data_IF_087620482607
#
_entry.id   IF_087620482607
#
_cell.length_a   1.000
_cell.length_b   1.000
_cell.length_c   1.000
_cell.angle_alpha   90.00
_cell.angle_beta   90.00
_cell.angle_gamma   90.00
#
_symmetry.space_group_name_H-M   'P 1'
#
loop_
_entity.id
_entity.type
_entity.pdbx_description
1 polymer ?
#
# COMPACT_ATOMS: atom_id res chain seq x y z
N UNK A 1 29.66 -36.62 2.96
CA UNK A 1 28.52 -35.51 2.50
C UNK A 1 28.39 -35.68 1.68
N UNK A 2 28.66 -34.76 0.46
CA UNK A 2 28.45 -34.40 -0.45
C UNK A 2 28.10 -35.21 -1.19
N UNK A 3 28.48 -36.39 -1.38
CA UNK A 3 28.30 -37.63 -2.37
C UNK A 3 26.61 -38.32 -1.45
N UNK A 4 26.78 -38.18 -0.59
CA UNK A 4 25.39 -38.31 -0.07
C UNK A 4 23.93 -37.84 -0.92
N UNK A 5 24.33 -36.02 -0.72
CA UNK A 5 23.36 -34.80 -1.01
C UNK A 5 23.27 -35.41 -2.62
N UNK A 6 24.46 -35.52 -3.27
CA UNK A 6 24.40 -36.18 -4.80
C UNK A 6 23.39 -37.28 -4.81
N UNK A 7 23.29 -38.15 -4.39
CA UNK A 7 22.93 -39.43 -4.40
C UNK A 7 21.53 -39.61 -3.94
N UNK A 8 21.11 -38.45 -2.74
CA UNK A 8 19.64 -38.56 -2.69
C UNK A 8 18.85 -37.52 -3.75
N UNK A 9 19.69 -36.36 -3.87
CA UNK A 9 19.20 -35.27 -4.99
C UNK A 9 18.75 -36.25 -6.41
N UNK A 10 19.38 -36.91 -6.89
CA UNK A 10 19.36 -37.51 -7.86
C UNK A 10 18.08 -38.73 -7.55
N UNK A 11 18.00 -39.23 -6.15
CA UNK A 11 16.52 -39.87 -5.96
C UNK A 11 15.71 -39.58 -5.82
N UNK A 12 15.59 -37.99 -5.31
CA UNK A 12 14.59 -37.43 -5.28
C UNK A 12 13.83 -36.76 -6.62
N UNK A 13 14.77 -36.55 -7.12
CA UNK A 13 14.49 -36.37 -8.71
C UNK A 13 13.67 -36.85 -9.53
N UNK A 14 14.29 -38.09 -9.31
CA UNK A 14 13.65 -39.11 -10.51
C UNK A 14 11.75 -39.50 -9.58
N UNK A 15 12.51 -39.70 -8.14
CA UNK A 15 10.78 -40.22 -7.39
C UNK A 15 9.56 -38.98 -7.97
N UNK A 16 9.80 -37.60 -7.33
CA UNK A 16 9.02 -36.45 -7.03
C UNK A 16 9.48 -35.38 -8.17
N UNK A 17 10.71 -34.86 -8.14
CA UNK A 17 11.35 -33.92 -8.63
C UNK A 17 11.01 -33.30 -10.08
N UNK A 18 11.08 -34.41 -10.67
CA UNK A 18 10.85 -33.61 -12.48
C UNK A 18 9.92 -32.12 -12.57
N UNK A 19 8.91 -32.21 -11.76
CA UNK A 19 7.78 -30.79 -11.46
C UNK A 19 8.49 -30.07 -10.36
N UNK A 20 9.14 -29.79 -9.91
CA UNK A 20 9.85 -29.45 -8.73
C UNK A 20 10.65 -28.40 -9.16
N UNK A 21 10.83 -26.98 -8.42
CA UNK A 21 12.38 -26.07 -8.94
C UNK A 21 13.54 -27.00 -7.88
N UNK A 22 14.56 -27.15 -8.94
CA UNK A 22 15.27 -28.03 -8.86
C UNK A 22 15.78 -27.37 -7.83
N UNK A 23 16.24 -26.23 -7.70
CA UNK A 23 16.95 -25.44 -6.80
C UNK A 23 16.75 -25.74 -5.07
N UNK A 24 15.41 -25.37 -4.76
CA UNK A 24 14.41 -25.79 -3.90
C UNK A 24 14.54 -27.58 -3.54
N UNK A 25 14.29 -28.24 -4.25
CA UNK A 25 14.67 -29.62 -4.25
C UNK A 25 15.85 -29.91 -3.30
N UNK A 26 17.49 -28.75 -4.66
CA UNK A 26 18.68 -29.24 -3.85
C UNK A 26 18.86 -28.52 -2.45
N UNK A 27 18.32 -27.45 -2.38
CA UNK A 27 18.41 -27.00 -0.83
C UNK A 27 17.21 -27.83 0.06
N UNK A 28 16.21 -28.52 -0.17
CA UNK A 28 15.98 -29.44 0.90
C UNK A 28 16.42 -30.62 1.20
N UNK A 29 17.41 -31.32 0.17
CA UNK A 29 17.82 -32.30 0.37
C UNK A 29 19.17 -32.20 1.29
N UNK A 30 19.87 -31.07 0.73
CA UNK A 30 21.23 -30.13 1.91
C UNK A 30 20.56 -30.16 3.36
N UNK A 31 19.28 -29.18 3.17
CA UNK A 31 18.77 -29.52 4.98
C UNK A 31 18.64 -30.60 5.42
N UNK A 32 17.98 -31.79 4.55
CA UNK A 32 17.61 -33.15 5.15
C UNK A 32 18.98 -33.52 5.67
N UNK A 33 20.06 -33.90 4.51
CA UNK A 33 21.30 -34.32 5.13
C UNK A 33 21.82 -33.36 6.48
N UNK A 34 22.16 -32.04 6.52
CA UNK A 34 22.47 -31.42 7.49
C UNK A 34 21.94 -31.11 8.99
N UNK A 35 20.31 -31.05 8.52
CA UNK A 35 19.85 -30.81 9.84
C UNK A 35 19.08 -32.04 10.10
N UNK A 36 18.84 -33.47 9.95
CA UNK A 36 18.17 -34.29 10.03
C UNK A 36 17.07 -34.22 10.75
N UNK A 37 17.23 -33.86 12.17
CA UNK A 37 16.16 -33.88 13.34
C UNK A 37 15.03 -32.74 12.49
N UNK A 38 15.95 -31.44 12.52
CA UNK A 38 14.70 -30.35 12.49
C UNK A 38 13.78 -31.57 11.27
N UNK A 39 14.47 -31.44 10.13
CA UNK A 39 13.53 -32.27 8.34
C UNK A 39 12.94 -33.36 8.96
N UNK A 40 13.04 -33.91 10.12
CA UNK A 40 11.82 -35.38 10.38
C UNK A 40 10.85 -34.17 11.18
N UNK A 41 11.30 -33.21 12.19
CA UNK A 41 10.57 -31.98 12.72
C UNK A 41 9.74 -31.66 12.01
N UNK A 42 9.73 -31.05 10.90
CA UNK A 42 9.20 -30.37 9.76
C UNK A 42 8.52 -31.29 9.05
N UNK A 43 7.80 -32.51 8.82
CA UNK A 43 7.26 -33.35 8.61
C UNK A 43 6.09 -33.18 9.59
N UNK A 44 5.75 -32.95 10.96
CA UNK A 44 4.88 -32.89 12.14
C UNK A 44 4.84 -31.34 12.67
N UNK A 45 4.60 -30.41 11.28
CA UNK A 45 4.73 -28.89 11.97
C UNK A 45 5.39 -28.60 13.19
N UNK A 46 6.88 -29.13 13.10
CA UNK A 46 7.32 -28.75 14.16
C UNK A 46 9.04 -28.41 14.05
N UNK A 47 9.87 -27.81 14.80
CA UNK A 47 11.17 -27.44 14.55
C UNK A 47 11.27 -26.03 14.06
N UNK A 48 12.98 -25.78 14.28
CA UNK A 48 12.97 -23.97 13.86
C UNK A 48 12.92 -23.84 12.35
N UNK A 49 12.54 -24.76 11.35
CA UNK A 49 12.74 -24.58 10.16
C UNK A 49 11.22 -23.74 10.08
N UNK A 50 9.84 -24.65 10.18
CA UNK A 50 8.51 -24.11 10.65
C UNK A 50 8.39 -23.05 11.11
N UNK A 51 8.93 -23.10 13.00
CA UNK A 51 8.76 -21.83 13.62
C UNK A 51 9.57 -20.72 12.92
N UNK A 52 10.11 -20.53 11.85
CA UNK A 52 10.76 -19.24 11.22
C UNK A 52 9.41 -19.06 9.96
N UNK A 53 8.74 -19.83 9.21
CA UNK A 53 7.83 -20.29 8.62
C UNK A 53 6.64 -19.63 9.05
N UNK A 54 6.05 -20.30 10.19
CA UNK A 54 5.18 -19.63 11.20
C UNK A 54 5.11 -18.56 11.63
N UNK A 55 6.20 -18.11 12.14
CA UNK A 55 6.35 -16.21 12.75
C UNK A 55 6.21 -15.81 11.76
N UNK A 56 6.22 -15.54 10.19
CA UNK A 56 5.94 -14.47 8.94
C UNK A 56 5.01 -13.91 9.46
N UNK A 57 3.21 -15.10 9.59
CA UNK A 57 2.36 -14.21 10.06
C UNK A 57 2.23 -12.98 11.01
N UNK A 58 2.57 -13.66 12.10
CA UNK A 58 3.01 -12.80 13.19
C UNK A 58 4.24 -11.53 13.11
N UNK A 59 5.00 -11.62 12.48
CA UNK A 59 5.44 -10.68 12.13
C UNK A 59 5.55 -9.57 10.99
N UNK A 60 4.64 -10.06 10.08
CA UNK A 60 3.92 -9.23 9.09
C UNK A 60 3.01 -8.19 10.12
N UNK A 61 1.81 -8.88 10.82
CA UNK A 61 1.04 -8.28 11.55
C UNK A 61 1.23 -7.57 12.55
N UNK A 62 2.37 -7.28 13.06
CA UNK A 62 3.41 -6.59 13.65
C UNK A 62 3.60 -5.45 13.50
N UNK A 63 4.61 -5.99 12.19
CA UNK A 63 4.79 -4.56 11.31
C UNK A 63 4.13 -3.92 10.46
N UNK A 64 2.85 -4.32 10.33
CA UNK A 64 1.37 -3.27 9.64
C UNK A 64 1.29 -2.55 11.23
N UNK A 65 1.15 -3.10 12.07
CA UNK A 65 0.49 -2.73 13.40
C UNK A 65 1.33 -1.79 13.66
N UNK A 66 2.50 -1.43 13.49
CA UNK A 66 3.43 -0.28 13.96
C UNK A 66 3.43 0.90 12.84
N UNK A 67 3.33 0.68 11.68
CA UNK A 67 2.88 1.59 10.16
C UNK A 67 1.43 2.53 10.16
N UNK A 68 0.88 1.54 10.58
CA UNK A 68 -0.67 1.64 11.16
C UNK A 68 -0.93 2.90 12.65
N UNK A 69 0.15 2.58 13.52
CA UNK A 69 0.54 3.57 14.45
C UNK A 69 1.14 5.05 13.87
N UNK A 70 2.00 4.94 13.15
CA UNK A 70 2.66 5.68 12.52
C UNK A 70 2.12 6.77 11.56
N UNK A 71 0.91 6.00 10.91
CA UNK A 71 0.72 7.03 10.18
C UNK A 71 -0.75 7.44 10.95
N UNK A 72 -1.06 7.25 12.19
CA UNK A 72 -1.79 7.77 12.80
C UNK A 72 -1.53 8.88 13.93
N UNK A 73 0.24 8.65 13.83
CA UNK A 73 0.43 9.72 14.83
C UNK A 73 1.31 11.34 13.55
N UNK A 74 1.33 10.91 12.59
CA UNK A 74 1.39 11.82 11.54
C UNK A 74 -0.02 12.34 10.85
N UNK A 75 -1.07 11.74 10.52
CA UNK A 75 -2.54 12.82 10.52
C UNK A 75 -2.78 13.57 11.57
N UNK A 76 -2.37 12.87 12.51
CA UNK A 76 -2.65 13.74 14.05
C UNK A 76 -1.56 15.02 13.80
N UNK A 77 -0.53 14.89 13.88
CA UNK A 77 0.57 15.77 13.49
C UNK A 77 -0.40 16.81 12.74
N UNK A 78 -0.76 16.67 11.14
CA UNK A 78 -1.13 17.24 10.27
C UNK A 78 -2.45 18.11 11.00
N UNK A 79 -3.27 17.36 11.78
CA UNK A 79 -4.27 18.36 12.74
C UNK A 79 -3.44 19.49 13.45
N UNK A 80 -2.75 18.90 14.32
CA UNK A 80 -1.86 19.99 14.99
C UNK A 80 -1.49 20.93 14.47
N UNK A 81 -0.75 21.08 12.74
CA UNK A 81 -0.32 21.77 12.40
C UNK A 81 -1.42 22.81 11.47
N UNK A 82 -2.66 22.70 11.96
CA UNK A 82 -3.25 23.09 10.85
C UNK A 82 -3.64 23.78 12.09
N UNK A 83 -4.56 23.50 13.31
CA UNK A 83 -4.65 24.38 14.06
C UNK A 83 -3.56 25.62 14.91
N UNK A 84 -2.47 25.09 14.42
CA UNK A 84 -1.30 26.17 14.72
C UNK A 84 -1.08 27.16 13.91
N UNK A 85 -1.51 26.54 12.70
CA UNK A 85 -1.53 27.75 11.46
C UNK A 85 -2.33 28.47 12.05
N UNK A 86 -4.28 28.40 12.18
CA UNK A 86 -5.17 28.84 12.55
C UNK A 86 -4.71 29.88 13.11
N UNK A 87 -3.85 29.52 14.60
CA UNK A 87 -3.35 30.54 16.33
C UNK A 87 -2.53 31.26 15.70
N UNK A 88 -1.03 31.28 14.96
CA UNK A 88 -0.28 32.16 14.58
C UNK A 88 -0.55 33.17 13.01
N UNK A 89 -1.66 32.77 12.23
CA UNK A 89 -2.24 33.98 11.76
C UNK A 89 -3.23 34.97 12.75
N UNK A 90 -4.19 34.59 14.16
CA UNK A 90 -4.41 34.78 14.47
C UNK A 90 -3.39 35.83 15.57
N UNK A 91 -2.18 35.62 16.12
CA UNK A 91 -1.29 36.10 16.93
C UNK A 91 -0.85 37.52 15.90
N UNK A 92 -0.46 37.17 14.66
CA UNK A 92 -0.03 38.03 13.73
C UNK A 92 -0.78 39.15 13.63
N UNK A 93 -2.14 39.12 13.27
CA UNK A 93 -3.18 40.01 13.42
C UNK A 93 -3.14 40.21 14.47
N UNK A 94 -3.33 40.63 15.62
CA UNK A 94 -3.30 40.61 16.90
C UNK A 94 -2.38 41.71 16.86
N UNK A 95 -1.44 41.23 16.66
CA UNK A 95 0.07 41.92 16.45
C UNK A 95 -0.23 43.74 16.07
N UNK A 96 -0.78 43.74 14.32
CA UNK A 96 -0.79 44.75 13.75
C UNK A 96 -2.16 45.74 14.97
N UNK A 97 -3.13 45.25 15.13
CA UNK A 97 -4.48 45.55 15.97
C UNK A 97 -3.62 46.56 17.44
N UNK A 98 -2.59 45.79 17.70
CA UNK A 98 -2.10 46.30 19.09
C UNK A 98 -1.31 47.48 18.15
N UNK A 99 -0.25 47.10 17.31
CA UNK A 99 0.43 48.19 16.74
C UNK A 99 -1.04 49.76 16.24
N UNK A 100 -1.46 49.48 16.25
CA UNK A 100 -2.45 50.52 15.92
C UNK A 100 -2.87 51.60 17.07
N UNK A 101 -3.22 50.46 18.39
CA UNK A 101 -3.85 50.98 19.60
C UNK A 101 -2.67 51.79 20.19
N UNK A 102 -1.25 51.48 20.65
CA UNK A 102 -0.08 51.55 21.02
C UNK A 102 0.54 53.28 20.17
N UNK A 103 -0.40 53.35 18.83
CA UNK A 103 0.09 54.82 18.05
C UNK A 103 -0.94 55.63 18.69
N UNK A 104 -1.86 55.49 19.75
CA UNK A 104 -2.78 56.86 20.70
C UNK A 104 -2.61 56.26 21.72
N UNK A 105 -1.30 56.63 22.12
CA UNK A 105 -1.34 56.12 23.83
C UNK A 105 -2.13 56.68 24.93
N UNK A 106 -2.35 58.13 24.56
CA UNK A 106 -3.32 58.87 25.26
C UNK A 106 -5.01 59.27 25.13
N UNK A 107 -5.93 58.85 25.95
CA UNK A 107 -7.49 59.20 25.53
C UNK A 107 -7.70 58.59 24.77
N UNK A 108 -7.27 57.68 23.31
CA UNK A 108 -8.39 57.12 22.47
C UNK A 108 -8.06 55.22 22.46
N UNK A 109 -9.50 55.28 23.47
CA UNK A 109 -9.73 53.38 23.82
C UNK A 109 -10.40 53.11 22.47
N UNK A 110 -9.43 52.89 21.51
CA UNK A 110 -10.14 52.18 20.30
C UNK A 110 -10.33 50.40 20.71
N UNK A 111 -11.85 50.56 20.36
CA UNK A 111 -12.50 49.42 20.82
C UNK A 111 -13.19 48.72 19.54
N UNK A 112 -13.63 49.60 18.80
CA UNK A 112 -14.30 49.77 17.97
C UNK A 112 -13.55 50.41 16.17
N UNK A 113 -13.60 49.27 15.10
CA UNK A 113 -12.69 49.86 14.16
C UNK A 113 -13.75 49.42 13.09
N UNK A 114 -14.11 49.99 12.18
CA UNK A 114 -14.75 50.27 10.74
C UNK A 114 -13.93 49.66 9.93
N UNK A 115 -14.73 48.57 9.00
CA UNK A 115 -14.58 48.08 7.83
C UNK A 115 -15.87 48.34 7.13
N UNK A 116 -15.21 48.61 5.46
CA UNK A 116 -16.30 48.25 4.84
C UNK A 116 -17.60 49.01 5.57
N UNK A 117 -17.85 50.09 6.28
CA UNK A 117 -18.83 50.69 6.32
C UNK A 117 -19.62 50.54 8.40
N UNK A 118 -18.83 49.09 8.15
CA UNK A 118 -19.99 48.53 9.48
C UNK A 118 -18.40 48.61 10.46
N UNK A 119 -19.19 48.20 11.92
CA UNK A 119 -18.47 48.39 13.00
C UNK A 119 -18.21 47.20 13.42
N UNK A 120 -17.26 46.44 14.00
CA UNK A 120 -16.22 45.44 14.08
C UNK A 120 -15.70 45.97 15.76
N UNK A 121 -15.36 45.00 16.65
CA UNK A 121 -15.02 44.83 17.83
C UNK A 121 -13.13 44.11 17.16
N UNK A 122 -12.23 44.94 17.69
CA UNK A 122 -11.09 43.82 17.75
C UNK A 122 -10.73 42.93 17.80
N UNK A 123 -11.43 41.87 18.22
CA UNK A 123 -11.43 40.21 18.20
C UNK A 123 -12.28 39.76 16.68
N UNK A 124 -13.72 40.44 16.58
CA UNK A 124 -14.24 40.19 15.09
C UNK A 124 -13.36 40.52 14.11
N UNK A 125 -12.34 42.13 14.19
CA UNK A 125 -11.51 42.05 13.02
C UNK A 125 -10.36 41.22 13.08
N UNK A 126 -10.21 40.10 13.59
CA UNK A 126 -8.88 39.04 12.98
C UNK A 126 -9.68 37.82 12.55
N UNK A 127 -10.71 38.06 12.32
CA UNK A 127 -11.05 37.17 10.76
C UNK A 127 -10.76 37.53 9.33
N UNK A 128 -10.58 36.13 9.01
CA UNK A 128 -9.68 36.18 7.95
C UNK A 128 -10.36 37.05 6.89
N UNK A 129 -11.71 37.80 6.26
CA UNK A 129 -12.17 38.47 5.15
C UNK A 129 -12.06 39.52 5.55
N UNK A 130 -12.21 40.13 7.50
CA UNK A 130 -12.24 41.39 7.75
C UNK A 130 -10.92 41.90 7.56
N UNK A 131 -10.04 40.73 7.95
CA UNK A 131 -8.32 41.66 8.46
C UNK A 131 -8.40 41.97 6.75
N UNK A 132 -8.44 41.09 5.96
CA UNK A 132 -7.90 41.27 4.19
C UNK A 132 -8.24 42.66 4.00
N UNK A 133 -9.60 43.26 4.52
CA UNK A 133 -10.32 44.22 4.08
C UNK A 133 -9.74 45.59 4.84
N UNK A 134 -9.56 45.19 5.87
CA UNK A 134 -8.93 46.24 6.57
C UNK A 134 -7.18 46.15 6.32
N UNK A 135 -6.57 45.14 5.66
CA UNK A 135 -5.28 45.54 5.28
C UNK A 135 -5.46 45.81 3.96
N UNK A 136 -6.17 45.96 3.22
CA UNK A 136 -6.51 46.93 1.66
C UNK A 136 -7.08 47.72 2.07
N UNK A 137 -7.85 48.68 2.88
CA UNK A 137 -8.27 49.76 3.53
C UNK A 137 -7.32 50.94 3.40
N UNK A 138 -6.87 52.19 2.64
CA UNK A 138 -6.71 53.46 2.40
C UNK A 138 -6.36 54.13 3.81
N UNK A 139 -7.58 53.97 4.43
CA UNK A 139 -7.56 55.09 5.70
C UNK A 139 -8.30 54.05 6.93
N UNK A 140 -7.63 54.05 7.97
CA UNK A 140 -8.02 53.37 9.16
C UNK A 140 -9.39 54.07 10.01
N UNK A 141 -10.15 53.69 10.50
CA UNK A 141 -10.96 54.47 11.07
C UNK A 141 -11.63 53.50 12.63
N UNK A 142 -11.99 54.49 13.67
CA UNK A 142 -12.45 54.05 14.59
C UNK A 142 -14.21 54.36 15.20
N UNK A 143 -14.93 54.01 15.41
CA UNK A 143 -15.88 54.42 15.77
C UNK A 143 -16.24 53.86 17.62
N UNK A 144 -15.27 55.24 18.26
CA UNK A 144 -15.75 54.92 19.96
C UNK A 144 -17.06 55.65 20.80
N UNK A 145 -16.84 57.27 20.36
CA UNK A 145 -17.92 58.23 20.79
C UNK A 145 -18.70 58.65 19.45
N UNK A 146 -18.08 58.72 18.26
CA UNK A 146 -18.29 58.69 17.25
C UNK A 146 -17.59 58.27 15.90
N UNK A 147 -17.81 58.49 14.68
CA UNK A 147 -16.75 58.45 13.09
C UNK A 147 -15.69 59.16 13.38
N UNK A 148 -14.82 58.16 13.79
CA UNK A 148 -13.09 59.22 13.73
C UNK A 148 -12.30 58.46 12.44
N UNK A 149 -11.39 58.97 11.70
CA UNK A 149 -10.60 58.82 10.95
C UNK A 149 -9.34 58.87 11.74
N UNK A 150 -8.30 57.83 11.54
CA UNK A 150 -7.44 57.55 12.45
C UNK A 150 -6.21 58.44 11.42
N UNK A 151 -6.08 58.93 10.16
CA UNK A 151 -4.85 59.62 9.88
C UNK A 151 -3.94 58.68 9.74
N UNK A 152 -4.53 57.42 9.52
CA UNK A 152 -3.51 56.04 9.37
C UNK A 152 -3.68 55.52 7.88
N UNK A 153 -2.60 54.90 7.21
CA UNK A 153 -2.74 54.07 5.90
C UNK A 153 -2.39 52.42 6.89
N UNK A 154 -3.07 51.68 6.49
CA UNK A 154 -2.45 50.48 6.55
C UNK A 154 -1.29 49.87 6.51
N UNK A 155 -0.30 50.69 5.43
CA UNK A 155 0.68 50.64 5.39
C UNK A 155 2.00 51.15 6.09
N UNK A 156 1.05 52.11 6.85
CA UNK A 156 1.54 53.06 7.93
C UNK A 156 2.14 52.00 9.17
N UNK A 157 1.11 50.92 9.65
CA UNK A 157 0.80 49.71 10.56
C UNK A 157 1.88 48.88 10.10
N UNK A 158 1.83 48.82 8.83
CA UNK A 158 3.03 47.23 8.28
C UNK A 158 4.83 48.13 8.64
N UNK A 159 5.03 49.26 8.26
CA UNK A 159 5.92 49.85 8.49
C UNK A 159 6.33 49.71 10.15
N UNK A 160 5.61 49.97 11.15
CA UNK A 160 5.60 50.08 12.39
C UNK A 160 5.75 48.49 12.89
N UNK A 161 5.31 47.81 12.25
CA UNK A 161 5.59 46.05 12.67
C UNK A 161 6.53 45.80 12.37
N UNK A 162 6.84 45.75 11.07
CA UNK A 162 7.97 45.12 10.20
C UNK A 162 8.11 46.17 8.63
N UNK A 163 9.43 47.06 9.29
CA UNK A 163 9.53 48.00 7.85
C UNK A 163 10.17 47.10 7.17
N UNK A 164 10.35 45.66 6.73
CA UNK A 164 10.84 45.31 5.36
C UNK A 164 9.57 44.29 4.93
N UNK A 165 8.40 43.88 5.72
CA UNK A 165 7.85 42.90 4.85
C UNK A 165 6.20 43.80 5.07
N UNK A 166 5.37 43.57 4.24
CA UNK A 166 3.82 43.93 4.40
C UNK A 166 3.11 43.17 4.99
N UNK A 167 2.04 42.82 5.33
CA UNK A 167 1.27 41.87 6.26
C UNK A 167 0.64 40.90 5.30
N UNK A 168 0.62 41.22 4.38
CA UNK A 168 0.54 39.81 3.05
C UNK A 168 1.64 39.03 2.83
N UNK A 169 3.19 39.46 3.14
CA UNK A 169 4.16 38.82 2.49
C UNK A 169 4.18 37.79 3.99
N UNK A 170 3.93 38.25 5.30
CA UNK A 170 4.05 37.43 6.34
C UNK A 170 3.00 36.44 6.39
N UNK A 171 1.63 36.66 6.31
CA UNK A 171 0.75 35.92 6.17
C UNK A 171 1.22 34.47 5.24
N UNK A 172 1.61 34.89 4.12
CA UNK A 172 1.95 34.23 2.73
C UNK A 172 3.17 33.48 3.07
N UNK A 173 4.08 33.71 4.19
CA UNK A 173 5.07 33.13 4.77
C UNK A 173 4.85 31.86 5.69
N UNK A 174 3.93 32.45 6.44
CA UNK A 174 3.01 31.19 7.77
C UNK A 174 2.19 30.35 6.76
N UNK A 175 1.90 30.90 6.10
CA UNK A 175 1.19 30.08 4.73
C UNK A 175 1.82 28.99 4.51
N UNK A 176 3.18 29.05 3.76
CA UNK A 176 4.01 28.51 2.71
C UNK A 176 4.60 27.79 3.96
N UNK A 177 4.89 28.13 5.03
CA UNK A 177 5.74 26.92 6.09
C UNK A 177 4.89 25.58 5.99
N UNK A 178 3.32 26.20 6.46
CA UNK A 178 2.33 24.93 6.83
C UNK A 178 2.12 23.95 5.60
N UNK A 179 1.82 24.71 4.35
CA UNK A 179 2.01 23.82 3.15
C UNK A 179 2.99 22.48 3.44
N UNK A 180 4.22 23.46 3.15
CA UNK A 180 5.28 22.64 2.91
C UNK A 180 5.39 21.76 4.20
N UNK A 181 5.42 21.76 5.28
CA UNK A 181 5.45 20.91 6.62
C UNK A 181 3.91 19.53 6.17
N UNK A 182 2.80 20.53 5.99
CA UNK A 182 1.74 19.45 5.56
C UNK A 182 1.59 18.47 4.52
N UNK A 183 2.67 18.88 3.33
CA UNK A 183 2.49 17.85 1.91
C UNK A 183 4.32 16.82 2.18
N UNK A 184 4.82 17.69 3.21
CA UNK A 184 5.95 16.03 3.89
C UNK A 184 5.51 15.20 4.13
N UNK A 185 4.71 15.76 4.70
CA UNK A 185 3.34 14.67 6.33
C UNK A 185 2.55 13.65 5.32
N UNK A 186 1.99 14.22 4.13
CA UNK A 186 1.18 13.50 3.07
C UNK A 186 2.31 12.24 2.27
N UNK A 187 3.87 12.65 1.75
CA UNK A 187 4.17 11.76 1.63
C UNK A 187 5.18 10.68 1.87
N UNK A 188 5.03 11.09 3.26
CA UNK A 188 5.55 10.01 4.50
C UNK A 188 4.50 9.15 4.73
N UNK A 189 3.48 9.29 4.46
CA UNK A 189 2.40 8.96 4.71
C UNK A 189 1.79 7.76 3.69
N UNK A 190 1.91 8.50 2.41
CA UNK A 190 2.01 7.86 1.13
C UNK A 190 3.07 6.63 1.16
N UNK A 191 4.43 6.73 1.28
CA UNK A 191 5.12 5.84 1.43
C UNK A 191 5.03 4.90 2.42
N UNK A 192 4.58 4.88 3.85
CA UNK A 192 4.04 3.80 4.53
C UNK A 192 2.76 3.35 4.07
N UNK A 193 1.69 3.50 3.47
CA UNK A 193 0.67 3.14 3.16
C UNK A 193 1.32 2.03 1.72
N UNK A 194 2.01 2.82 0.43
CA UNK A 194 2.44 1.76 -0.33
C UNK A 194 3.77 0.27 0.66
N UNK A 195 4.65 0.92 1.57
CA UNK A 195 4.72 -0.19 2.34
C UNK A 195 4.22 -1.24 3.14
N UNK A 196 2.74 -0.53 3.45
CA UNK A 196 2.40 -1.21 4.09
C UNK A 196 1.25 -2.39 2.81
N UNK A 197 0.72 -2.04 1.67
CA UNK A 197 0.33 -2.48 0.78
C UNK A 197 1.26 -4.30 0.26
N UNK A 198 2.31 -3.70 0.08
CA UNK A 198 3.89 -4.51 -0.43
C UNK A 198 3.69 -5.60 0.43
N UNK A 199 4.14 -5.27 1.71
CA UNK A 199 4.34 -6.14 2.67
C UNK A 199 2.98 -7.11 2.86
N UNK A 200 1.77 -7.45 2.89
CA UNK A 200 1.00 -8.38 2.37
C UNK A 200 0.73 -9.70 1.77
N UNK A 201 1.86 -9.35 0.72
CA UNK A 201 1.51 -10.25 -0.21
C UNK A 201 3.02 -10.60 -0.81
N UNK A 202 4.22 -10.86 0.25
CA UNK A 202 5.39 -10.82 0.30
C UNK A 202 5.89 -12.52 0.83
N UNK A 203 6.55 -12.60 0.03
CA UNK A 203 7.36 -14.46 0.87
C UNK A 203 8.05 -14.15 1.53
N UNK A 204 8.34 -15.04 2.50
CA UNK A 204 9.30 -14.87 3.36
C UNK A 204 10.57 -15.03 3.23
N UNK A 205 10.37 -15.32 1.61
CA UNK A 205 12.26 -15.44 1.33
C UNK A 205 12.54 -13.54 0.98
N UNK A 206 11.75 -12.79 0.68
CA UNK A 206 11.29 -11.14 0.44
C UNK A 206 11.44 -10.56 1.79
N UNK A 207 10.87 -10.97 2.50
CA UNK A 207 10.60 -9.93 3.99
C UNK A 207 12.02 -10.50 4.88
N UNK A 208 13.17 -11.69 4.41
CA UNK A 208 14.40 -12.01 5.20
C UNK A 208 15.27 -11.39 4.31
N UNK A 209 15.12 -10.30 3.31
CA UNK A 209 16.43 -10.40 2.38
C UNK A 209 16.18 -8.58 2.88
N UNK A 210 15.08 -7.63 2.89
CA UNK A 210 14.22 -6.31 3.12
C UNK A 210 14.81 -6.14 4.74
N UNK A 211 14.09 -6.97 5.39
CA UNK A 211 14.07 -6.43 7.40
C UNK A 211 13.23 -7.53 7.38
N UNK A 212 14.50 -8.03 8.57
CA UNK A 212 14.35 -9.21 9.84
C UNK A 212 15.40 -9.82 10.31
N UNK A 213 16.31 -9.72 10.95
CA UNK A 213 16.50 -10.55 12.66
C UNK A 213 16.05 -11.20 13.30
N UNK A 214 15.01 -10.28 13.32
CA UNK A 214 13.67 -11.13 14.37
C UNK A 214 13.07 -12.45 14.46
N UNK A 215 13.13 -12.37 12.44
CA UNK A 215 12.55 -13.88 12.07
C UNK A 215 12.85 -14.78 12.60
N UNK A 216 14.29 -14.66 12.45
CA UNK A 216 15.44 -15.80 12.54
C UNK A 216 15.76 -16.28 13.61
N UNK A 217 15.99 -15.48 14.52
CA UNK A 217 16.43 -14.80 16.02
C UNK A 217 16.74 -16.47 16.76
N UNK A 218 15.69 -17.45 16.71
CA UNK A 218 15.83 -18.58 16.83
C UNK A 218 16.34 -19.70 15.87
N UNK A 219 17.05 -19.10 15.06
CA UNK A 219 18.46 -19.75 14.08
C UNK A 219 19.40 -18.98 13.81
N UNK A 220 19.68 -18.34 14.98
CA UNK A 220 20.61 -17.25 14.70
C UNK A 220 22.14 -17.72 14.11
N UNK A 221 22.68 -18.66 15.36
CA UNK A 221 23.60 -19.16 14.82
C UNK A 221 23.78 -20.01 13.81
N UNK A 222 22.77 -20.56 12.85
CA UNK A 222 22.59 -21.74 11.74
C UNK A 222 22.62 -20.83 10.14
N UNK A 223 23.81 -20.54 10.20
CA UNK A 223 23.72 -19.54 8.92
C UNK A 223 23.55 -20.15 7.82
N UNK A 224 23.72 -20.98 7.47
CA UNK A 224 23.05 -21.49 6.38
C UNK A 224 21.48 -22.22 6.07
N UNK A 225 20.99 -22.03 7.17
CA UNK A 225 19.65 -22.57 7.37
C UNK A 225 18.65 -21.08 7.24
N UNK A 226 19.74 -19.77 7.62
CA UNK A 226 19.11 -18.36 7.43
C UNK A 226 19.32 -18.05 5.83
N UNK A 227 20.60 -18.43 5.41
CA UNK A 227 20.66 -18.40 3.85
C UNK A 227 19.84 -19.12 2.76
N UNK A 228 19.34 -20.40 3.28
CA UNK A 228 18.16 -21.13 2.61
C UNK A 228 17.05 -20.85 2.83
N UNK A 229 17.14 -20.24 3.73
CA UNK A 229 15.53 -19.11 3.83
C UNK A 229 15.35 -18.24 3.14
N UNK A 230 16.60 -17.01 3.29
CA UNK A 230 16.68 -15.44 3.12
C UNK A 230 16.70 -15.65 1.35
N UNK A 231 17.19 -16.74 0.84
CA UNK A 231 17.26 -16.91 -0.94
C UNK A 231 16.12 -17.77 -1.41
N UNK A 232 15.29 -18.23 -0.43
CA UNK A 232 13.93 -19.41 -0.84
C UNK A 232 14.41 -20.44 -1.22
N UNK A 233 15.40 -21.04 -1.44
CA UNK A 233 15.76 -22.23 -1.49
C UNK A 233 15.00 -23.28 -0.35
N UNK A 234 14.91 -22.96 0.83
CA UNK A 234 13.63 -23.41 1.75
C UNK A 234 12.32 -21.76 2.06
N UNK A 235 11.34 -22.51 1.59
CA UNK A 235 10.02 -21.24 1.87
C UNK A 235 9.07 -21.97 2.57
N UNK A 236 7.66 -21.08 2.55
CA UNK A 236 6.86 -21.30 2.83
C UNK A 236 6.09 -22.62 1.66
N UNK A 237 6.60 -23.21 0.98
CA UNK A 237 6.24 -24.22 0.18
C UNK A 237 7.13 -25.30 0.36
N UNK A 238 7.97 -25.59 1.47
CA UNK A 238 8.41 -26.96 1.46
C UNK A 238 7.25 -28.29 1.66
N UNK A 239 6.29 -28.27 2.18
CA UNK A 239 5.75 -29.40 2.38
C UNK A 239 5.43 -30.08 0.17
N UNK A 240 5.32 -29.60 -0.31
CA UNK A 240 5.37 -29.92 -1.52
C UNK A 240 7.14 -30.61 -1.87
N UNK A 241 8.26 -29.82 -0.90
CA UNK A 241 9.26 -30.99 -1.57
C UNK A 241 9.53 -32.45 -0.36
N UNK A 242 8.82 -32.44 1.18
CA UNK A 242 9.01 -33.59 1.96
C UNK A 242 8.04 -34.44 2.10
N UNK A 243 6.90 -34.31 1.41
CA UNK A 243 5.83 -35.28 1.50
C UNK A 243 5.62 -35.97 -0.43
N UNK A 244 5.37 -37.24 -0.51
CA UNK A 244 4.94 -38.03 -1.74
C UNK A 244 3.79 -37.33 -1.60
N UNK A 245 3.53 -36.97 -3.03
CA UNK A 245 2.17 -36.43 -3.13
C UNK A 245 0.92 -38.01 -3.52
N UNK A 246 0.39 -37.89 -2.39
CA UNK A 246 -0.45 -39.22 -2.80
C UNK A 246 -1.85 -38.17 -3.15
N UNK A 247 -2.14 -39.07 -3.79
CA UNK A 247 -3.78 -38.56 -4.51
C UNK A 247 -5.10 -38.66 -3.49
N UNK A 248 -5.42 -37.60 -3.43
CA UNK A 248 -6.67 -37.54 -2.48
C UNK A 248 -7.44 -36.49 -2.60
N UNK A 249 -7.42 -35.27 -1.69
CA UNK A 249 -8.28 -34.10 -1.77
C UNK A 249 -8.37 -33.37 -3.21
N UNK A 250 -6.76 -33.35 -3.81
CA UNK A 250 -6.55 -32.94 -4.73
C UNK A 250 -5.93 -34.05 -6.11
N UNK A 251 -6.36 -33.98 -7.06
CA UNK A 251 -5.63 -34.66 -7.64
C UNK A 251 -4.06 -34.43 -8.58
N UNK A 252 -2.98 -35.19 -8.85
CA UNK A 252 -2.16 -35.20 -9.53
C UNK A 252 -1.78 -34.35 -10.14
N UNK A 253 -2.58 -33.54 -11.69
CA UNK A 253 -2.82 -32.82 -12.26
C UNK A 253 -2.71 -31.61 -11.61
N UNK A 254 -4.29 -31.52 -10.90
CA UNK A 254 -4.03 -30.19 -10.20
C UNK A 254 -3.52 -29.47 -9.89
N UNK A 255 -2.87 -30.86 -8.96
CA UNK A 255 -1.55 -30.01 -7.78
C UNK A 255 -0.30 -29.62 -8.38
N UNK A 256 -0.07 -29.98 -10.03
CA UNK A 256 1.04 -30.23 -10.76
C UNK A 256 0.57 -28.35 -11.52
N UNK A 257 -0.57 -28.37 -11.88
CA UNK A 257 -1.09 -26.89 -11.93
C UNK A 257 -1.10 -25.86 -10.91
N UNK A 258 -0.64 -26.03 -9.48
CA UNK A 258 -0.69 -25.43 -8.19
C UNK A 258 0.43 -25.05 -8.16
N UNK A 259 1.75 -25.98 -8.56
CA UNK A 259 3.15 -26.25 -8.66
C UNK A 259 3.61 -24.92 -9.93
N UNK A 260 2.92 -24.81 -11.12
CA UNK A 260 3.51 -24.51 -12.08
C UNK A 260 3.02 -22.83 -11.65
N UNK A 261 1.97 -22.28 -11.49
CA UNK A 261 1.35 -21.10 -11.39
C UNK A 261 2.65 -20.70 -10.10
N UNK A 262 2.80 -21.14 -8.67
CA UNK A 262 3.46 -20.55 -7.77
C UNK A 262 5.21 -20.25 -8.49
N UNK A 263 5.49 -21.39 -9.15
CA UNK A 263 7.18 -21.18 -9.97
C UNK A 263 7.09 -20.34 -11.37
N UNK A 264 5.86 -19.46 -11.45
CA UNK A 264 5.53 -18.76 -13.05
C UNK A 264 5.75 -19.47 -14.14
N UNK A 265 5.60 -20.68 -14.00
CA UNK A 265 5.86 -21.80 -14.98
C UNK A 265 3.81 -22.07 -16.40
N UNK A 266 3.95 -20.81 -17.06
CA UNK A 266 2.77 -21.08 -17.63
C UNK A 266 2.15 -22.61 -18.41
N UNK A 267 0.93 -22.96 -18.00
CA UNK A 267 0.12 -24.12 -18.33
C UNK A 267 -0.31 -23.69 -20.05
N UNK A 268 -1.03 -25.00 -21.08
CA UNK A 268 -1.95 -24.62 -22.09
C UNK A 268 -3.18 -24.06 -20.93
N UNK A 269 -3.61 -23.01 -21.36
CA UNK A 269 -5.14 -22.76 -21.37
C UNK A 269 -6.61 -23.37 -21.49
N UNK A 270 -5.94 -24.68 -21.72
CA UNK A 270 -6.94 -26.18 -21.63
C UNK A 270 -6.76 -27.11 -21.10
N UNK A 271 -5.54 -26.76 -20.21
CA UNK A 271 -5.23 -27.47 -19.56
C UNK A 271 -6.17 -28.36 -18.21
N UNK A 272 -6.62 -29.67 -18.37
CA UNK A 272 -7.63 -30.04 -17.54
C UNK A 272 -7.59 -30.27 -16.20
N UNK A 273 -8.68 -29.46 -15.33
CA UNK A 273 -8.39 -29.68 -13.95
C UNK A 273 -9.89 -30.12 -13.86
N UNK A 274 -10.08 -30.91 -12.58
CA UNK A 274 -10.89 -31.89 -11.96
C UNK A 274 -11.45 -31.55 -10.22
N UNK A 275 -10.46 -30.85 -9.50
CA UNK A 275 -10.61 -30.31 -8.34
C UNK A 275 -10.45 -29.44 -8.31
N UNK A 276 -11.14 -28.31 -8.58
CA UNK A 276 -11.00 -27.00 -8.69
C UNK A 276 -10.83 -26.55 -7.36
N UNK A 277 -11.99 -26.60 -6.73
CA UNK A 277 -12.29 -26.03 -5.34
C UNK A 277 -11.19 -26.31 -4.62
N UNK A 278 -10.76 -27.94 -4.27
CA UNK A 278 -9.04 -27.88 -3.49
C UNK A 278 -8.20 -27.24 -3.92
N UNK A 279 -7.86 -26.75 -5.35
CA UNK A 279 -6.85 -26.26 -6.41
C UNK A 279 -6.72 -24.71 -5.31
N UNK A 280 -7.99 -23.87 -5.60
CA UNK A 280 -8.27 -22.62 -5.35
C UNK A 280 -7.85 -22.62 -4.02
N UNK A 281 -8.26 -23.22 -2.92
CA UNK A 281 -7.71 -23.16 -1.55
C UNK A 281 -6.20 -23.63 -1.34
N UNK A 282 -5.36 -23.72 -2.45
CA UNK A 282 -4.03 -23.61 -2.36
C UNK A 282 -3.06 -22.74 -3.01
N UNK A 283 -3.49 -21.79 -3.64
CA UNK A 283 -3.21 -20.75 -4.14
C UNK A 283 -3.96 -19.57 -3.46
N UNK A 284 -2.79 -18.66 -3.43
CA UNK A 284 -3.25 -17.03 -2.30
C UNK A 284 -3.60 -16.02 -3.28
N UNK A 285 -4.71 -14.68 -3.01
CA UNK A 285 -4.66 -13.78 -3.95
C UNK A 285 -4.05 -13.41 -4.78
N UNK A 286 -2.50 -13.75 -4.55
CA UNK A 286 -1.16 -12.63 -5.17
C UNK A 286 -0.97 -13.65 -6.39
N UNK A 287 -1.30 -15.05 -6.48
CA UNK A 287 -1.01 -15.65 -7.71
C UNK A 287 -2.23 -15.38 -8.62
N UNK A 288 -3.00 -15.04 -8.03
CA UNK A 288 -3.97 -14.52 -9.48
C UNK A 288 -4.00 -13.16 -10.01
N UNK A 289 -2.93 -12.60 -9.33
CA UNK A 289 -2.35 -11.20 -10.42
C UNK A 289 -1.20 -11.63 -11.29
N UNK A 290 -1.33 -12.54 -11.21
CA UNK A 290 -0.41 -13.36 -12.46
C UNK A 290 -0.62 -14.16 -13.72
N UNK A 291 -0.16 -13.90 -14.86
CA UNK A 291 -0.60 -14.95 -16.15
C UNK A 291 -0.74 -16.02 -16.10
N UNK A 292 -0.09 -16.58 -14.80
CA UNK A 292 0.04 -18.37 -15.08
C UNK A 292 -1.23 -19.05 -14.82
N UNK A 293 -1.46 -17.86 -13.97
CA UNK A 293 -3.37 -18.39 -13.77
C UNK A 293 -4.41 -18.81 -14.63
N UNK A 294 -3.89 -18.35 -15.52
CA UNK A 294 -4.68 -18.03 -17.07
C UNK A 294 -5.23 -19.99 -17.59
N UNK A 295 -6.43 -20.71 -17.24
CA UNK A 295 -7.28 -21.63 -17.35
C UNK A 295 -8.59 -21.38 -17.41
N UNK A 296 -8.92 -22.10 -18.29
CA UNK A 296 -10.35 -22.00 -18.73
C UNK A 296 -11.15 -22.52 -17.82
N UNK A 297 -11.04 -24.03 -17.21
CA UNK A 297 -11.35 -24.84 -15.99
C UNK A 297 -11.57 -23.82 -15.06
N UNK A 298 -10.71 -23.60 -14.85
CA UNK A 298 -10.48 -22.35 -13.53
C UNK A 298 -11.49 -21.54 -13.71
N UNK A 299 -10.92 -20.48 -14.58
CA UNK A 299 -11.79 -19.06 -14.90
C UNK A 299 -13.46 -19.69 -14.89
N UNK A 300 -13.85 -20.53 -15.49
CA UNK A 300 -15.17 -21.31 -15.88
C UNK A 300 -15.77 -21.21 -14.04
N UNK A 301 -15.08 -22.18 -13.27
CA UNK A 301 -15.51 -21.87 -12.05
C UNK A 301 -15.59 -21.07 -11.17
N UNK A 302 -14.63 -20.10 -11.43
CA UNK A 302 -14.88 -19.13 -10.31
C UNK A 302 -15.95 -17.94 -11.06
N UNK A 303 -16.61 -18.03 -12.25
CA UNK A 303 -17.54 -16.99 -12.87
C UNK A 303 -18.95 -17.39 -12.18
N UNK A 304 -18.95 -19.01 -12.51
CA UNK A 304 -19.80 -19.70 -11.81
C UNK A 304 -20.52 -19.73 -10.36
N UNK A 305 -19.36 -19.29 -9.76
CA UNK A 305 -19.05 -18.54 -8.21
C UNK A 305 -19.15 -17.01 -7.71
N UNK A 306 -19.14 -16.16 -8.68
CA UNK A 306 -18.24 -14.96 -8.15
C UNK A 306 -18.59 -14.16 -7.34
N UNK A 307 -19.59 -14.66 -6.39
CA UNK A 307 -20.11 -13.72 -5.45
C UNK A 307 -18.85 -14.42 -4.07
N UNK A 308 -18.70 -15.79 -4.08
CA UNK A 308 -17.66 -16.49 -3.51
C UNK A 308 -16.04 -15.95 -3.50
N UNK A 309 -16.13 -15.83 -4.86
CA UNK A 309 -14.71 -15.62 -5.00
C UNK A 309 -14.38 -14.21 -6.22
N UNK A 310 -14.78 -13.14 -5.24
CA UNK A 310 -15.17 -11.78 -5.94
C UNK A 310 -13.63 -11.32 -6.06
N UNK A 311 -12.78 -11.53 -5.10
CA UNK A 311 -11.51 -10.94 -5.00
C UNK A 311 -10.84 -11.58 -6.14
N UNK A 312 -10.55 -13.07 -5.95
CA UNK A 312 -10.02 -13.85 -7.33
C UNK A 312 -10.67 -13.64 -8.59
N UNK A 313 -11.61 -13.40 -8.91
CA UNK A 313 -12.44 -12.88 -10.19
C UNK A 313 -11.45 -11.04 -10.53
N UNK A 314 -11.10 -10.63 -9.64
CA UNK A 314 -10.80 -9.01 -9.74
C UNK A 314 -9.56 -9.19 -10.06
N UNK A 315 -8.47 -9.91 -9.30
CA UNK A 315 -7.30 -9.96 -10.26
C UNK A 315 -7.20 -10.53 -11.56
N UNK A 316 -8.06 -11.62 -11.73
CA UNK A 316 -8.37 -11.81 -13.46
C UNK A 316 -8.36 -11.37 -14.06
N UNK A 317 -9.50 -10.58 -13.79
CA UNK A 317 -10.38 -9.27 -14.74
C UNK A 317 -9.12 -7.93 -14.75
N UNK A 318 -8.76 -8.02 -14.06
CA UNK A 318 -7.46 -6.77 -14.06
C UNK A 318 -6.27 -6.99 -14.71
N UNK A 319 -6.11 -8.10 -14.99
CA UNK A 319 -4.96 -8.68 -16.00
C UNK A 319 -5.33 -8.67 -17.18
N UNK A 320 -6.40 -9.49 -17.40
CA UNK A 320 -7.25 -9.10 -19.10
C UNK A 320 -7.70 -7.46 -19.51
N UNK A 321 -7.55 -6.69 -18.66
CA UNK A 321 -8.00 -5.20 -18.80
C UNK A 321 -6.58 -5.00 -18.59
N UNK A 322 -5.72 -5.24 -18.97
CA UNK A 322 -4.37 -4.82 -19.08
C UNK A 322 -4.32 -4.79 -20.27
N UNK A 323 -4.74 -5.80 -21.03
CA UNK A 323 -4.68 -5.74 -22.79
C UNK A 323 -3.25 -6.12 -23.07
N UNK A 324 -2.46 -6.86 -22.36
CA UNK A 324 -1.24 -7.23 -22.41
C UNK A 324 -1.33 -8.39 -23.85
N UNK A 325 -0.06 -8.60 -24.42
CA UNK A 325 -0.18 -9.65 -25.59
C UNK A 325 -0.87 -11.28 -24.92
N UNK A 326 -0.73 -11.86 -23.78
CA UNK A 326 -0.82 -12.65 -23.01
C UNK A 326 -2.30 -12.71 -22.47
N UNK A 327 -2.73 -11.76 -22.16
CA UNK A 327 -4.43 -11.45 -21.80
C UNK A 327 -5.26 -11.31 -22.70
N UNK A 328 -4.67 -10.75 -24.17
CA UNK A 328 -5.39 -11.19 -25.17
C UNK A 328 -5.93 -12.51 -25.87
N UNK A 329 -4.63 -13.08 -26.30
CA UNK A 329 -4.10 -14.40 -26.36
C UNK A 329 -5.50 -15.29 -25.60
N UNK A 330 -5.12 -15.26 -24.22
CA UNK A 330 -5.96 -16.09 -23.50
C UNK A 330 -7.46 -15.85 -23.95
N UNK A 331 -8.14 -13.98 -23.89
CA UNK A 331 -9.39 -14.10 -23.94
C UNK A 331 -9.59 -14.29 -25.22
N UNK A 332 -9.41 -14.25 -26.29
CA UNK A 332 -9.63 -14.67 -27.57
C UNK A 332 -9.79 -16.09 -27.74
N UNK A 333 -8.50 -16.84 -27.18
CA UNK A 333 -9.06 -18.51 -27.18
C UNK A 333 -10.22 -19.20 -26.09
N UNK A 334 -10.47 -18.21 -24.96
CA UNK A 334 -11.59 -18.64 -24.65
C UNK A 334 -12.48 -18.25 -24.97
N UNK A 335 -12.76 -17.03 -25.59
CA UNK A 335 -14.52 -16.79 -25.97
C UNK A 335 -14.82 -17.90 -27.34
N UNK A 336 -13.94 -18.44 -27.83
CA UNK A 336 -14.20 -19.64 -29.01
C UNK A 336 -14.16 -21.18 -28.40
N UNK A 337 -13.80 -20.85 -27.16
CA UNK A 337 -14.25 -22.14 -26.54
C UNK A 337 -14.16 -22.82 -25.36
N UNK A 338 -15.27 -22.06 -24.89
CA UNK A 338 -16.15 -21.89 -23.35
C UNK A 338 -17.73 -21.13 -23.86
N UNK A 339 -18.81 -22.18 -23.06
CA UNK A 339 -20.08 -21.88 -23.12
C UNK A 339 -20.41 -21.07 -21.89
N UNK A 340 -19.00 -20.48 -20.87
CA UNK A 340 -18.83 -19.01 -20.46
C UNK A 340 -19.45 -17.85 -20.49
N UNK A 341 -19.13 -17.49 -22.02
CA UNK A 341 -19.04 -16.53 -22.93
C UNK A 341 -19.46 -14.88 -22.69
N UNK A 342 -20.60 -15.47 -22.20
CA UNK A 342 -21.60 -13.90 -21.74
C UNK A 342 -21.19 -13.65 -20.35
N UNK A 343 -21.26 -14.60 -19.08
CA UNK A 343 -20.87 -14.39 -18.06
C UNK A 343 -19.86 -13.26 -17.90
N UNK A 344 -18.56 -14.11 -18.88
CA UNK A 344 -17.51 -13.47 -18.69
C UNK A 344 -17.23 -12.03 -19.21
N UNK A 345 -18.26 -12.12 -20.65
CA UNK A 345 -18.16 -10.17 -21.21
C UNK A 345 -18.91 -9.57 -20.31
N UNK A 346 -19.61 -10.09 -19.70
CA UNK A 346 -20.49 -8.68 -18.12
C UNK A 346 -19.47 -8.73 -17.06
N UNK A 347 -18.57 -9.56 -16.83
CA UNK A 347 -17.53 -9.20 -15.91
C UNK A 347 -16.58 -8.43 -16.13
N UNK A 348 -16.21 -8.05 -17.53
CA UNK A 348 -15.05 -7.50 -18.32
C UNK A 348 -15.30 -6.28 -19.30
N UNK A 349 -16.58 -6.57 -19.41
CA UNK A 349 -17.62 -5.11 -19.64
C UNK A 349 -17.46 -3.91 -18.72
N UNK A 350 -18.32 -4.45 -17.30
CA UNK A 350 -18.24 -3.93 -16.44
C UNK A 350 -17.16 -2.77 -15.81
N UNK A 351 -15.43 -3.54 -16.19
CA UNK A 351 -14.63 -2.96 -15.64
C UNK A 351 -13.88 -2.28 -16.71
N UNK A 352 -13.91 -2.65 -17.81
CA UNK A 352 -13.45 -2.35 -18.96
C UNK A 352 -13.74 -1.33 -19.71
N UNK A 353 -14.19 0.01 -20.59
CA UNK A 353 -14.85 0.61 -20.75
C UNK A 353 -14.13 0.54 -22.45
N UNK A 354 -13.09 0.21 -22.51
CA UNK A 354 -12.48 -0.06 -23.99
C UNK A 354 -12.96 -1.52 -24.58
N UNK A 355 -13.56 -2.03 -24.05
CA UNK A 355 -13.95 -3.12 -24.49
C UNK A 355 -14.23 -3.18 -25.52
N UNK A 356 -15.42 -3.02 -26.10
CA UNK A 356 -16.42 -2.65 -26.89
C UNK A 356 -15.28 -2.53 -28.44
N UNK A 357 -14.25 -1.63 -28.12
CA UNK A 357 -13.68 -0.91 -28.89
C UNK A 357 -12.32 -2.11 -29.62
N UNK A 358 -12.08 -3.18 -28.12
CA UNK A 358 -11.04 -4.04 -28.71
C UNK A 358 -11.63 -5.01 -29.47
N UNK A 359 -13.62 -5.40 -29.22
CA UNK A 359 -13.80 -6.44 -29.84
C UNK A 359 -13.70 -6.17 -31.05
N UNK A 360 -13.90 -4.66 -31.30
CA UNK A 360 -14.25 -4.14 -32.90
C UNK A 360 -12.73 -4.33 -33.69
N UNK A 361 -11.71 -3.96 -33.25
CA UNK A 361 -10.44 -4.24 -33.70
C UNK A 361 -9.84 -5.68 -34.03
N UNK A 362 -10.37 -6.48 -33.21
CA UNK A 362 -9.92 -7.96 -32.98
C UNK A 362 -10.52 -8.70 -34.18
N UNK A 363 -11.98 -8.30 -34.73
CA UNK A 363 -12.98 -9.21 -36.08
C UNK A 363 -12.21 -8.59 -37.72
N UNK A 364 -11.34 -7.07 -37.15
CA UNK A 364 -10.71 -6.89 -38.71
C UNK A 364 -9.73 -7.83 -38.97
#
# INVERSE_FOLDING_TARGET
MLKNVINEYIIYKEKIGLRLVQDKLLGMVIYKNLYPKDFADLHVNKGKVYQVITAKEGYIKSVLGDIERQINIKENLIERVEKESLKSVKELRSLYLLALIQKYPRGHDIKIIVIERKNYTLEEAKNDALFSALAKSQHLQSHNYGFENLGLTFKDLEKLVDPDKSYFDREEELFLKVEARRKALHYEIQGLKEKRNRLQEQSLSYILQSVSEDLVTNIKEDKLLIYLLRYGYLDESYYSYISYFYEGSITKEDNDFVLSVKNHEAKPYTFKLTKIEQLVRKLRPIEFETPYVFNFHLLDFILERKTEHVNYLAKIIDQIVSGDKTAVLFLDEYLHSTSHVSTMVEAVAARWSGWWNFIQSSVE
#
